data_IF_628300927915
#
_entry.id   IF_628300927915
#
_cell.length_a   1.000
_cell.length_b   1.000
_cell.length_c   1.000
_cell.angle_alpha   90.00
_cell.angle_beta   90.00
_cell.angle_gamma   90.00
#
_symmetry.space_group_name_H-M   'P 1'
#
loop_
_entity.id
_entity.type
_entity.pdbx_description
1 polymer ?
#
# COMPACT_ATOMS: atom_id res chain seq x y z
N UNK A 1 -19.10 24.78 -3.37
CA UNK A 1 -19.11 25.52 -4.46
C UNK A 1 -18.79 26.78 -4.41
N UNK A 2 -18.11 27.69 -4.93
CA UNK A 2 -18.63 29.25 -4.53
C UNK A 2 -19.84 29.83 -5.60
N UNK A 3 -20.05 30.18 -4.33
CA UNK A 3 -21.74 30.69 -5.20
C UNK A 3 -21.95 31.99 -5.95
N UNK A 4 -21.00 32.86 -5.40
CA UNK A 4 -20.95 34.23 -5.69
C UNK A 4 -19.94 34.32 -6.74
N UNK A 5 -19.41 33.91 -7.55
CA UNK A 5 -17.84 33.94 -8.17
C UNK A 5 -17.52 35.23 -9.06
N UNK A 6 -18.97 35.96 -9.48
CA UNK A 6 -18.91 37.04 -10.73
C UNK A 6 -18.54 38.10 -9.91
N UNK A 7 -19.12 38.12 -8.28
CA UNK A 7 -19.10 39.19 -7.56
C UNK A 7 -17.60 39.44 -6.54
N UNK A 8 -16.94 38.01 -5.95
CA UNK A 8 -15.20 38.09 -6.02
C UNK A 8 -14.05 37.91 -6.82
N UNK A 9 -14.40 37.24 -7.58
CA UNK A 9 -13.25 37.17 -8.91
C UNK A 9 -13.36 38.45 -9.70
N UNK A 10 -12.15 38.41 -10.44
CA UNK A 10 -12.21 39.21 -11.49
C UNK A 10 -12.43 38.92 -13.01
N UNK A 11 -12.54 39.29 -13.73
CA UNK A 11 -12.62 39.33 -15.15
C UNK A 11 -11.63 37.95 -15.56
N UNK A 12 -10.37 38.58 -15.70
CA UNK A 12 -9.36 37.25 -16.33
C UNK A 12 -9.38 36.27 -15.53
N UNK A 13 -9.43 36.47 -13.65
CA UNK A 13 -9.77 34.81 -13.13
C UNK A 13 -11.03 33.69 -13.43
N UNK A 14 -12.13 34.43 -13.77
CA UNK A 14 -13.57 34.04 -14.37
C UNK A 14 -13.30 33.23 -15.55
N UNK A 15 -12.23 34.24 -16.88
CA UNK A 15 -12.18 33.38 -17.75
C UNK A 15 -11.28 32.38 -18.05
N UNK A 16 -9.94 32.17 -16.96
CA UNK A 16 -8.98 31.39 -16.43
C UNK A 16 -9.87 30.15 -16.07
N UNK A 17 -10.71 30.34 -15.24
CA UNK A 17 -12.02 29.25 -14.63
C UNK A 17 -12.51 28.82 -15.65
N UNK A 18 -12.69 29.52 -16.47
CA UNK A 18 -13.99 28.81 -17.50
C UNK A 18 -13.44 27.93 -18.39
N UNK A 19 -12.21 28.38 -18.72
CA UNK A 19 -10.69 27.45 -19.68
C UNK A 19 -10.54 26.13 -18.74
N UNK A 20 -10.41 26.37 -17.08
CA UNK A 20 -9.40 25.08 -16.36
C UNK A 20 -10.62 24.52 -16.48
N UNK A 21 -12.33 24.59 -16.13
CA UNK A 21 -12.88 23.41 -16.37
C UNK A 21 -13.30 22.73 -17.88
N UNK A 22 -12.68 23.31 -18.87
CA UNK A 22 -12.84 22.27 -19.96
C UNK A 22 -11.09 21.58 -20.73
N UNK A 23 -10.38 21.79 -19.42
CA UNK A 23 -8.79 21.32 -19.38
C UNK A 23 -8.30 19.94 -18.71
N UNK A 24 -8.47 18.72 -19.31
CA UNK A 24 -8.13 17.33 -18.49
C UNK A 24 -6.80 17.30 -18.27
N UNK A 25 -5.80 17.55 -19.39
CA UNK A 25 -4.53 17.39 -19.82
C UNK A 25 -3.70 18.10 -18.45
N UNK A 26 -3.53 19.18 -18.37
CA UNK A 26 -2.93 20.04 -17.60
C UNK A 26 -3.79 21.15 -16.98
N UNK A 27 -3.09 21.45 -15.64
CA UNK A 27 -3.37 22.45 -14.75
C UNK A 27 -3.42 23.97 -15.75
N UNK A 28 -4.32 24.70 -15.25
CA UNK A 28 -4.69 25.98 -16.25
C UNK A 28 -4.16 27.22 -15.13
N UNK A 29 -3.40 27.78 -15.02
CA UNK A 29 -2.96 29.22 -14.68
C UNK A 29 -4.25 29.93 -13.61
N UNK A 30 -4.91 30.07 -12.93
CA UNK A 30 -6.35 31.14 -12.89
C UNK A 30 -5.92 32.79 -12.11
N UNK A 31 -5.21 32.36 -11.17
CA UNK A 31 -3.67 33.24 -10.70
C UNK A 31 -2.33 33.45 -10.41
N UNK A 32 -1.70 34.07 -11.27
CA UNK A 32 -0.30 33.97 -11.65
C UNK A 32 0.31 34.06 -10.19
N UNK A 33 1.65 33.95 -10.23
CA UNK A 33 2.47 34.36 -9.70
C UNK A 33 2.69 36.19 -9.42
N UNK A 34 2.74 36.55 -10.35
CA UNK A 34 3.07 37.90 -10.53
C UNK A 34 1.96 38.60 -10.11
N UNK A 35 0.43 37.95 -10.24
CA UNK A 35 -0.58 38.18 -9.92
C UNK A 35 -1.13 38.33 -8.31
N UNK A 36 -0.40 37.22 -7.96
CA UNK A 36 0.22 37.15 -6.05
C UNK A 36 1.14 38.18 -5.85
N UNK A 37 1.38 38.87 -6.69
CA UNK A 37 3.28 39.21 -6.19
C UNK A 37 2.67 40.94 -6.06
N UNK A 38 1.92 41.15 -6.97
CA UNK A 38 1.02 42.42 -7.07
C UNK A 38 -0.15 42.69 -6.06
N UNK A 39 -0.46 41.78 -5.40
CA UNK A 39 -1.74 41.71 -4.54
C UNK A 39 -0.94 41.62 -3.22
N UNK A 40 0.14 40.97 -2.81
CA UNK A 40 0.99 41.50 -1.77
C UNK A 40 0.78 42.25 -1.50
N UNK A 41 1.87 43.74 -2.29
CA UNK A 41 2.47 44.95 -2.36
C UNK A 41 1.61 45.67 -1.11
N UNK A 42 0.66 45.85 -1.09
CA UNK A 42 -0.99 46.48 -1.04
C UNK A 42 -1.71 46.20 0.02
N UNK A 43 -2.25 46.57 1.10
CA UNK A 43 -3.60 45.88 1.70
C UNK A 43 -4.90 46.56 0.64
N UNK A 44 -5.73 45.89 0.66
CA UNK A 44 -7.22 46.30 -0.13
C UNK A 44 -7.81 46.75 1.53
N UNK A 45 -8.65 48.06 0.99
CA UNK A 45 -9.55 48.69 2.40
C UNK A 45 -10.72 48.46 1.37
N UNK A 46 -11.27 47.46 0.79
CA UNK A 46 -12.08 47.12 0.15
C UNK A 46 -12.41 45.37 0.99
N UNK A 47 -13.38 45.41 1.13
CA UNK A 47 -14.22 44.06 1.95
C UNK A 47 -14.73 43.34 1.35
N UNK A 48 -14.56 42.04 0.59
CA UNK A 48 -15.59 41.05 0.07
C UNK A 48 -16.11 39.87 0.80
N UNK A 49 -17.53 39.71 0.47
CA UNK A 49 -18.12 38.12 1.24
C UNK A 49 -17.96 37.45 -0.05
N UNK A 50 -17.25 36.38 0.56
CA UNK A 50 -17.29 34.73 -0.10
C UNK A 50 -18.42 34.07 0.57
N UNK A 51 -19.22 33.55 -0.56
CA UNK A 51 -20.04 32.25 0.01
C UNK A 51 -19.90 31.17 -1.03
N UNK A 52 -19.54 30.14 0.44
CA UNK A 52 -19.40 28.33 -0.26
C UNK A 52 -20.32 27.81 0.37
N UNK A 53 -20.91 27.10 0.06
CA UNK A 53 -21.82 26.08 -0.24
C UNK A 53 -21.17 24.21 -0.29
N UNK A 54 -21.43 23.59 0.84
CA UNK A 54 -21.12 22.04 0.70
C UNK A 54 -21.75 21.34 1.05
N UNK A 55 -22.33 20.36 0.31
CA UNK A 55 -23.75 19.21 1.07
C UNK A 55 -22.63 17.78 1.60
N UNK A 56 -23.36 17.31 2.64
CA UNK A 56 -23.08 15.93 3.21
C UNK A 56 -21.42 16.20 3.53
N UNK A 57 -21.08 17.36 4.24
CA UNK A 57 -19.83 17.33 5.01
C UNK A 57 -19.60 17.13 6.71
N UNK A 58 -18.45 16.25 6.89
CA UNK A 58 -18.91 16.23 8.50
C UNK A 58 -18.29 17.33 9.53
N UNK A 59 -17.89 18.16 8.03
CA UNK A 59 -16.61 19.21 8.74
C UNK A 59 -16.50 19.94 7.39
N UNK A 60 -15.85 21.58 7.82
CA UNK A 60 -15.40 22.77 7.13
C UNK A 60 -14.76 23.52 7.68
N UNK A 61 -13.70 23.49 6.65
CA UNK A 61 -12.23 24.41 6.69
C UNK A 61 -12.03 25.21 5.56
N UNK A 62 -11.50 26.78 5.43
CA UNK A 62 -11.26 27.05 4.47
C UNK A 62 -9.35 27.92 4.68
N UNK A 63 -9.16 28.03 3.43
CA UNK A 63 -7.56 28.87 3.83
C UNK A 63 -7.92 30.41 2.79
N UNK A 64 -7.19 31.25 3.34
CA UNK A 64 -7.24 32.36 2.79
C UNK A 64 -5.73 33.63 3.02
N UNK A 65 -5.41 33.52 1.44
CA UNK A 65 -4.30 34.36 1.46
C UNK A 65 -4.47 35.22 0.36
N UNK A 66 -4.02 36.17 0.26
CA UNK A 66 -3.10 37.53 -0.63
C UNK A 66 -2.36 37.18 -1.42
N UNK A 67 -1.58 35.88 -1.20
CA UNK A 67 0.01 35.56 -1.96
C UNK A 67 -0.28 33.88 -2.25
N UNK A 68 -1.65 33.86 -2.65
CA UNK A 68 -1.79 32.38 -3.35
C UNK A 68 -1.97 32.46 -4.68
N UNK A 69 -1.00 31.93 -5.17
CA UNK A 69 -1.18 31.29 -7.44
C UNK A 69 -2.05 30.34 -6.83
N UNK A 70 -2.91 30.36 -7.92
CA UNK A 70 -4.27 29.45 -8.12
C UNK A 70 -4.25 28.71 -9.53
N UNK A 71 -4.12 27.40 -9.16
CA UNK A 71 -4.24 26.88 -10.90
C UNK A 71 -4.92 25.85 -10.50
N UNK A 72 -5.69 24.94 -11.81
CA UNK A 72 -6.53 24.13 -11.74
C UNK A 72 -6.91 23.21 -12.81
N UNK A 73 -7.13 22.25 -12.86
CA UNK A 73 -7.64 21.13 -13.55
C UNK A 73 -9.24 20.91 -13.83
N UNK A 74 -9.94 20.36 -15.06
CA UNK A 74 -10.84 19.51 -14.57
C UNK A 74 -10.41 17.59 -14.55
N UNK A 75 -11.81 17.15 -14.12
CA UNK A 75 -11.10 15.57 -13.81
C UNK A 75 -12.21 14.99 -14.39
N UNK A 76 -12.31 14.24 -15.54
CA UNK A 76 -13.39 13.39 -15.76
C UNK A 76 -13.49 12.09 -14.93
N UNK A 77 -14.49 12.12 -14.10
CA UNK A 77 -15.01 10.68 -13.57
C UNK A 77 -16.05 10.07 -14.60
N UNK A 78 -16.48 8.78 -14.31
CA UNK A 78 -17.51 8.03 -14.92
C UNK A 78 -19.36 8.59 -14.80
N UNK A 79 -19.25 8.89 -13.22
CA UNK A 79 -19.74 9.55 -13.19
C UNK A 79 -20.33 11.60 -13.40
N UNK A 80 -19.65 11.90 -13.46
CA UNK A 80 -19.47 13.94 -13.83
C UNK A 80 -17.67 14.02 -14.24
N UNK A 81 -17.68 15.48 -13.98
CA UNK A 81 -16.33 16.27 -13.94
C UNK A 81 -16.45 16.66 -12.54
N UNK A 82 -15.20 16.60 -12.03
CA UNK A 82 -14.90 17.34 -10.32
C UNK A 82 -13.59 18.04 -10.53
N UNK A 83 -13.32 19.40 -9.96
CA UNK A 83 -11.96 20.26 -10.12
C UNK A 83 -11.18 19.65 -9.36
N UNK A 84 -9.98 19.68 -9.76
CA UNK A 84 -8.74 19.61 -9.12
C UNK A 84 -8.24 20.88 -9.04
N UNK A 85 -8.10 21.80 -7.95
CA UNK A 85 -7.12 22.63 -7.56
C UNK A 85 -6.30 22.82 -6.92
N UNK A 86 -5.27 23.56 -6.97
CA UNK A 86 -4.53 24.03 -6.47
C UNK A 86 -3.96 25.63 -5.84
N UNK A 87 -3.57 25.73 -4.23
CA UNK A 87 -3.70 27.09 -3.74
C UNK A 87 -1.73 27.25 -2.85
N UNK A 88 -1.17 27.74 -3.14
CA UNK A 88 0.08 27.62 -3.02
C UNK A 88 0.68 28.90 -2.97
N UNK A 89 1.94 29.58 -2.13
CA UNK A 89 2.72 30.40 -2.29
C UNK A 89 3.67 30.49 -3.42
N UNK A 90 3.94 31.80 -3.65
CA UNK A 90 5.34 31.42 -4.22
C UNK A 90 6.65 30.75 -4.00
N UNK A 91 6.73 30.98 -2.63
CA UNK A 91 8.07 30.47 -1.71
C UNK A 91 7.90 28.12 -2.07
N UNK A 92 6.55 28.17 -2.45
CA UNK A 92 6.09 26.71 -3.28
C UNK A 92 6.31 26.09 -4.39
N UNK A 93 6.48 27.32 -5.08
CA UNK A 93 6.77 27.27 -6.17
C UNK A 93 7.79 27.31 -6.95
N UNK A 94 8.33 27.07 -8.07
CA UNK A 94 7.63 25.35 -9.02
C UNK A 94 6.96 24.44 -8.49
N UNK A 95 7.49 24.16 -7.43
CA UNK A 95 7.06 22.15 -6.98
C UNK A 95 6.17 22.26 -6.83
N UNK A 96 4.90 23.16 -6.45
CA UNK A 96 3.46 22.81 -6.38
C UNK A 96 2.76 23.24 -7.66
N UNK A 97 3.27 24.62 -8.29
CA UNK A 97 2.86 24.55 -9.95
C UNK A 97 3.27 23.42 -10.82
N UNK A 98 4.36 22.07 -10.64
CA UNK A 98 4.43 21.33 -11.63
C UNK A 98 3.55 20.18 -11.16
N UNK A 99 3.21 20.14 -9.80
CA UNK A 99 2.95 18.59 -9.30
C UNK A 99 1.29 18.44 -8.12
N UNK A 100 1.04 19.42 -7.96
CA UNK A 100 0.35 19.28 -7.09
C UNK A 100 -1.30 18.93 -7.80
N UNK A 101 -1.75 19.95 -8.07
CA UNK A 101 -2.63 19.75 -9.10
C UNK A 101 -3.03 18.81 -9.97
N UNK A 102 -1.82 18.08 -10.62
CA UNK A 102 -1.91 16.74 -10.99
C UNK A 102 -2.10 15.61 -10.52
N UNK A 103 -1.49 15.73 -9.01
CA UNK A 103 -1.47 14.56 -8.09
C UNK A 103 -2.52 14.32 -7.58
N UNK A 104 -3.48 15.58 -7.11
CA UNK A 104 -4.78 15.71 -7.12
C UNK A 104 -5.51 15.54 -7.63
N UNK A 105 -5.28 15.54 -8.95
CA UNK A 105 -5.96 15.10 -10.10
C UNK A 105 -6.46 13.39 -10.20
N UNK A 106 -4.66 12.74 -10.20
CA UNK A 106 -4.59 11.47 -10.15
C UNK A 106 -5.27 10.61 -8.74
N UNK A 107 -5.21 11.41 -7.42
CA UNK A 107 -6.02 11.23 -6.84
C UNK A 107 -7.37 10.75 -6.86
N UNK A 108 -7.92 11.37 -7.43
CA UNK A 108 -9.49 11.90 -8.02
C UNK A 108 -9.91 10.68 -8.73
N UNK A 109 -8.93 10.06 -9.57
CA UNK A 109 -9.30 9.01 -10.61
C UNK A 109 -8.99 7.69 -10.02
N UNK A 110 -7.99 8.03 -9.53
CA UNK A 110 -7.28 6.42 -8.80
C UNK A 110 -8.37 5.80 -7.69
N UNK A 111 -8.49 6.70 -7.04
CA UNK A 111 -9.47 6.25 -5.56
C UNK A 111 -11.38 6.31 -6.34
N UNK A 112 -11.36 7.18 -6.82
CA UNK A 112 -12.90 6.77 -7.74
C UNK A 112 -13.03 4.92 -8.06
N UNK A 113 -12.10 4.84 -8.97
CA UNK A 113 -11.74 3.63 -9.53
C UNK A 113 -12.02 2.36 -8.92
N UNK A 114 -10.96 2.93 -7.52
CA UNK A 114 -10.92 1.87 -6.42
C UNK A 114 -12.38 1.65 -5.40
N UNK A 115 -12.84 2.41 -4.88
CA UNK A 115 -13.77 2.62 -4.56
C UNK A 115 -15.21 3.19 -5.23
N UNK A 116 -15.61 4.15 -4.98
CA UNK A 116 -16.71 5.01 -5.73
C UNK A 116 -16.82 6.44 -6.32
N UNK A 117 -17.09 6.95 -7.19
CA UNK A 117 -16.94 8.44 -7.60
C UNK A 117 -17.14 9.21 -7.29
N UNK A 118 -16.13 10.57 -6.51
CA UNK A 118 -15.97 11.56 -5.60
C UNK A 118 -17.04 12.42 -5.64
N UNK A 119 -17.64 11.98 -4.74
CA UNK A 119 -19.00 13.19 -5.14
C UNK A 119 -18.83 14.47 -4.88
N UNK A 120 -18.07 14.80 -4.94
CA UNK A 120 -18.32 16.65 -4.22
C UNK A 120 -17.86 17.12 -6.20
N UNK A 121 -17.76 18.74 -6.07
CA UNK A 121 -17.67 19.34 -6.95
C UNK A 121 -15.97 19.42 -7.21
N UNK A 122 -15.86 19.58 -6.33
CA UNK A 122 -13.85 19.93 -6.31
C UNK A 122 -12.90 19.23 -4.97
N UNK A 123 -11.77 18.94 -5.41
CA UNK A 123 -10.83 18.79 -4.44
C UNK A 123 -9.62 19.92 -4.76
N UNK A 124 -9.28 19.87 -2.93
CA UNK A 124 -8.22 21.61 -3.53
C UNK A 124 -6.83 20.85 -2.73
N UNK A 125 -6.16 21.01 -3.00
CA UNK A 125 -5.02 21.28 -2.24
C UNK A 125 -4.07 22.44 -2.15
N UNK A 126 -4.34 22.53 -0.86
CA UNK A 126 -3.58 24.10 -0.38
C UNK A 126 -2.21 23.84 0.38
N UNK A 127 -1.22 24.50 0.04
CA UNK A 127 -0.05 24.87 0.42
C UNK A 127 0.15 25.32 2.13
N UNK A 128 0.86 23.99 3.39
CA UNK A 128 0.53 24.04 4.17
C UNK A 128 2.13 23.66 5.19
N UNK A 129 2.02 23.84 6.19
CA UNK A 129 3.33 23.14 7.04
C UNK A 129 3.44 21.64 7.21
N UNK A 130 2.28 21.60 7.48
CA UNK A 130 1.79 19.90 7.53
C UNK A 130 0.98 19.37 6.76
N UNK A 131 0.65 17.80 6.51
CA UNK A 131 -0.44 17.03 6.19
C UNK A 131 -1.32 17.22 6.85
N UNK A 132 -2.50 17.58 5.99
CA UNK A 132 -4.26 17.75 6.77
C UNK A 132 -4.63 17.90 5.90
N UNK A 133 -6.16 16.49 6.47
CA UNK A 133 -7.31 16.62 5.84
C UNK A 133 -8.43 17.49 6.39
N UNK A 134 -9.07 18.16 5.44
CA UNK A 134 -10.22 17.98 5.55
C UNK A 134 -11.30 17.61 4.16
N UNK A 135 -13.01 17.70 4.29
CA UNK A 135 -13.48 17.77 3.62
C UNK A 135 -13.39 18.41 2.65
N UNK A 136 -13.19 18.10 0.98
CA UNK A 136 -13.03 18.66 -0.44
C UNK A 136 -11.46 19.71 -0.29
N UNK A 137 -10.94 19.94 0.91
CA UNK A 137 -9.55 21.03 1.06
C UNK A 137 -8.83 20.29 1.69
N UNK A 138 -7.71 20.02 1.50
CA UNK A 138 -6.58 19.78 2.26
C UNK A 138 -5.10 20.30 2.23
N UNK A 139 -4.20 20.11 3.50
CA UNK A 139 -3.21 20.92 3.48
C UNK A 139 -1.86 20.19 3.23
N UNK A 140 -1.01 20.53 2.19
CA UNK A 140 0.37 19.89 2.15
C UNK A 140 2.25 20.83 2.55
N UNK A 141 2.68 19.88 3.14
CA UNK A 141 3.97 20.19 3.13
C UNK A 141 4.85 20.66 1.58
N UNK A 142 5.67 21.18 1.32
CA UNK A 142 6.29 21.14 0.41
C UNK A 142 7.29 22.41 0.04
N UNK A 143 8.11 22.52 -0.02
CA UNK A 143 9.25 23.77 -0.56
C UNK A 143 10.62 23.42 -1.39
N UNK A 144 10.62 23.69 -2.47
CA UNK A 144 11.66 23.84 -3.08
C UNK A 144 12.71 24.73 -2.32
N UNK A 145 14.22 24.66 -2.60
CA UNK A 145 15.28 25.50 -2.78
C UNK A 145 14.88 27.07 -2.87
N UNK A 146 15.45 28.15 -2.52
CA UNK A 146 15.06 29.30 -2.20
C UNK A 146 15.25 29.74 -4.00
N UNK A 147 16.50 28.89 -4.59
CA UNK A 147 16.68 29.11 -6.27
C UNK A 147 15.86 28.15 -7.08
N UNK A 148 14.79 27.75 -6.43
CA UNK A 148 13.73 27.17 -7.22
C UNK A 148 13.93 25.57 -7.65
N UNK A 149 15.14 25.12 -7.18
CA UNK A 149 14.90 23.84 -7.48
C UNK A 149 14.77 22.80 -5.89
N UNK A 150 14.65 21.70 -6.90
CA UNK A 150 14.23 20.69 -5.72
C UNK A 150 14.75 19.23 -6.02
N UNK A 151 14.79 18.25 -4.98
CA UNK A 151 15.36 16.86 -5.31
C UNK A 151 14.52 16.09 -5.45
N UNK A 152 14.65 14.78 -6.15
CA UNK A 152 13.68 13.87 -6.41
C UNK A 152 12.99 13.36 -4.92
N UNK A 153 13.65 13.85 -3.70
CA UNK A 153 13.37 13.08 -2.32
C UNK A 153 11.88 14.37 -1.83
N UNK A 154 12.31 15.66 -2.23
CA UNK A 154 11.40 16.63 -2.41
C UNK A 154 10.14 16.59 -3.10
N UNK A 155 10.67 16.26 -4.29
CA UNK A 155 9.28 15.75 -5.28
C UNK A 155 8.22 14.93 -4.85
N UNK A 156 8.82 13.93 -4.52
CA UNK A 156 7.97 12.44 -4.31
C UNK A 156 7.37 13.01 -2.66
N UNK A 157 8.04 12.98 -1.91
CA UNK A 157 7.36 13.47 -0.50
C UNK A 157 6.45 14.87 -0.87
N UNK A 158 6.32 15.71 -1.62
CA UNK A 158 5.15 16.69 -1.57
C UNK A 158 3.84 15.49 -2.61
N UNK A 159 4.24 15.49 -3.37
CA UNK A 159 3.29 14.52 -4.46
C UNK A 159 2.91 13.68 -3.11
N UNK A 160 3.26 12.60 -2.24
CA UNK A 160 2.97 11.64 -1.53
C UNK A 160 2.09 12.27 -0.41
N UNK A 161 2.44 13.14 0.12
CA UNK A 161 1.47 13.89 1.09
C UNK A 161 0.37 14.56 0.15
N UNK A 162 0.29 14.99 -0.57
CA UNK A 162 -0.71 15.79 -1.32
C UNK A 162 -1.65 14.59 -1.60
N UNK A 163 -1.28 13.04 -2.57
CA UNK A 163 -1.80 12.06 -2.78
C UNK A 163 -3.11 11.46 -1.64
N UNK A 164 -2.12 11.48 -0.31
CA UNK A 164 -2.66 11.07 1.03
C UNK A 164 -3.98 12.13 1.72
N UNK A 165 -3.35 13.12 1.95
CA UNK A 165 -4.59 14.20 2.41
C UNK A 165 -5.64 14.24 1.77
N UNK A 166 -5.21 14.47 0.07
CA UNK A 166 -6.66 14.17 -0.82
C UNK A 166 -7.55 12.77 -0.96
N UNK A 167 -6.86 11.78 -0.30
CA UNK A 167 -7.33 10.32 -0.29
C UNK A 167 -8.23 10.16 0.68
N UNK A 168 -7.80 10.76 1.96
CA UNK A 168 -8.57 11.41 3.12
C UNK A 168 -10.26 11.62 3.09
N UNK A 169 -10.37 11.92 1.76
CA UNK A 169 -12.17 12.49 1.37
C UNK A 169 -12.81 11.00 1.06
N UNK A 170 -12.18 9.97 1.22
CA UNK A 170 -12.39 8.53 1.13
C UNK A 170 -12.73 8.00 2.52
N UNK A 171 -11.60 8.01 3.23
CA UNK A 171 -11.30 6.99 4.00
C UNK A 171 -10.51 8.35 4.99
N UNK A 172 -10.90 9.27 6.11
CA UNK A 172 -12.39 8.52 6.71
C UNK A 172 -13.32 9.92 6.46
N UNK A 173 -13.70 10.90 5.60
CA UNK A 173 -14.41 11.62 5.73
C UNK A 173 -15.12 11.38 4.86
N UNK A 174 -16.03 10.09 3.91
CA UNK A 174 -17.01 10.09 3.84
C UNK A 174 -17.42 8.43 4.07
N UNK A 175 -16.40 7.53 4.37
CA UNK A 175 -16.29 6.68 5.18
C UNK A 175 -15.90 6.80 6.29
N UNK A 176 -16.83 7.04 6.94
CA UNK A 176 -16.58 7.72 8.60
C UNK A 176 -16.43 6.88 9.42
N UNK A 177 -15.55 6.33 9.66
CA UNK A 177 -14.57 5.59 10.75
C UNK A 177 -14.50 6.33 11.70
N UNK A 178 -14.71 6.01 13.07
CA UNK A 178 -14.05 6.55 14.02
C UNK A 178 -12.29 6.52 14.32
N UNK A 179 -11.77 7.36 14.06
CA UNK A 179 -10.38 7.65 13.62
C UNK A 179 -9.50 7.89 15.06
N UNK A 180 -10.40 8.34 16.06
CA UNK A 180 -9.19 8.04 17.52
C UNK A 180 -9.46 6.54 18.27
N UNK A 181 -10.85 5.56 17.60
CA UNK A 181 -10.24 4.32 18.08
C UNK A 181 -9.61 3.55 17.53
N UNK A 182 -10.12 3.79 16.18
CA UNK A 182 -9.32 2.66 15.05
C UNK A 182 -8.42 3.53 14.15
N UNK A 183 -7.39 4.50 14.55
CA UNK A 183 -6.52 5.37 13.25
C UNK A 183 -6.39 4.27 12.22
N UNK A 184 -6.13 2.65 12.31
CA UNK A 184 -5.88 2.19 10.66
C UNK A 184 -6.89 2.57 10.05
N UNK A 185 -7.80 2.21 10.89
CA UNK A 185 -9.20 2.31 9.32
C UNK A 185 -9.02 3.68 8.71
N UNK A 186 -8.44 5.24 9.28
CA UNK A 186 -8.36 6.22 8.65
C UNK A 186 -6.94 6.41 7.87
N UNK A 187 -6.03 5.86 7.91
CA UNK A 187 -4.53 6.31 7.69
C UNK A 187 -4.16 4.97 7.03
N UNK A 188 -4.34 3.58 7.61
CA UNK A 188 -4.10 2.47 6.97
C UNK A 188 -5.04 2.33 5.77
N UNK A 189 -6.24 2.63 5.39
CA UNK A 189 -6.92 2.01 4.53
C UNK A 189 -6.75 3.50 3.46
N UNK A 190 -6.22 4.45 3.76
CA UNK A 190 -6.58 5.50 2.86
C UNK A 190 -4.80 5.32 2.11
N UNK A 191 -3.90 4.90 3.55
CA UNK A 191 -2.39 4.34 3.09
C UNK A 191 -1.77 3.34 1.90
N UNK A 192 -3.06 2.48 2.08
CA UNK A 192 -3.36 1.20 0.84
C UNK A 192 -3.87 1.76 0.01
N UNK A 193 -5.18 2.62 -0.73
CA UNK A 193 -5.48 3.21 -1.78
C UNK A 193 -4.48 4.34 -1.99
N UNK A 194 -3.93 4.83 -1.50
CA UNK A 194 -2.65 5.34 -2.17
C UNK A 194 -1.14 5.08 -3.01
N UNK A 195 -1.25 3.96 -3.09
CA UNK A 195 -0.38 2.65 -3.38
C UNK A 195 -0.61 3.08 -4.68
N UNK A 196 -2.09 2.55 -5.31
CA UNK A 196 -2.43 2.75 -6.31
C UNK A 196 -2.17 4.11 -7.08
N UNK A 197 -2.72 4.56 -6.44
CA UNK A 197 -2.35 6.41 -6.85
C UNK A 197 -1.27 6.34 -6.87
N UNK A 198 0.02 6.27 -6.18
CA UNK A 198 1.66 6.43 -6.69
C UNK A 198 1.77 5.87 -7.91
N UNK A 199 1.24 4.64 -7.91
CA UNK A 199 1.68 4.10 -9.40
C UNK A 199 1.23 4.70 -10.86
N UNK A 200 0.02 5.13 -10.24
CA UNK A 200 -0.71 5.78 -11.44
C UNK A 200 -0.26 7.07 -11.88
N UNK A 201 0.40 7.99 -10.62
CA UNK A 201 1.10 8.97 -10.85
C UNK A 201 2.50 9.02 -12.02
N UNK A 202 2.82 8.21 -11.62
CA UNK A 202 4.34 7.38 -12.37
C UNK A 202 4.70 6.56 -12.15
N UNK A 203 5.04 5.43 -13.26
CA UNK A 203 4.97 3.70 -13.26
C UNK A 203 5.97 3.47 -12.17
N UNK A 204 7.27 4.11 -12.11
CA UNK A 204 8.39 3.98 -11.50
C UNK A 204 8.14 4.41 -9.96
N UNK A 205 7.26 4.78 -9.29
CA UNK A 205 7.04 5.86 -8.21
C UNK A 205 7.83 4.74 -7.00
N UNK A 206 8.49 5.60 -6.34
CA UNK A 206 9.80 5.47 -5.43
C UNK A 206 8.42 4.76 -4.07
N UNK A 207 7.89 3.64 -3.77
CA UNK A 207 7.24 3.41 -2.68
C UNK A 207 7.88 2.83 -1.73
N UNK A 208 7.69 3.73 -0.37
CA UNK A 208 8.59 3.42 0.78
C UNK A 208 7.75 3.13 1.83
N UNK A 209 6.33 2.82 1.63
CA UNK A 209 5.40 2.26 2.29
C UNK A 209 4.54 0.88 1.76
N UNK A 210 3.90 0.29 2.85
CA UNK A 210 3.02 -0.60 1.96
C UNK A 210 3.52 -1.83 1.25
N UNK A 211 4.75 -1.99 0.88
CA UNK A 211 5.33 -3.10 0.36
C UNK A 211 5.93 -4.06 1.57
N UNK A 212 5.65 -5.10 1.33
CA UNK A 212 5.80 -6.19 2.05
C UNK A 212 7.18 -6.08 2.84
N UNK A 213 8.08 -5.83 2.01
CA UNK A 213 9.83 -5.95 2.34
C UNK A 213 10.09 -4.21 3.17
N UNK A 214 9.09 -3.48 3.29
CA UNK A 214 9.15 -1.95 3.86
C UNK A 214 8.61 -2.37 4.93
N UNK A 215 7.56 -3.32 5.60
CA UNK A 215 7.61 -3.37 7.01
C UNK A 215 8.40 -4.14 8.20
N UNK A 216 9.25 -5.24 7.54
CA UNK A 216 10.23 -6.31 8.29
C UNK A 216 10.93 -6.39 9.10
N UNK A 217 11.96 -4.72 9.34
CA UNK A 217 12.46 -4.19 9.96
C UNK A 217 11.31 -3.81 11.40
N UNK A 218 10.37 -2.92 10.87
CA UNK A 218 8.88 -2.66 12.68
C UNK A 218 9.08 -4.50 13.02
N UNK A 219 8.38 -5.03 12.03
CA UNK A 219 7.96 -6.41 13.09
C UNK A 219 8.86 -7.35 13.44
N UNK A 220 10.05 -7.09 13.14
CA UNK A 220 11.20 -7.85 13.70
C UNK A 220 11.59 -6.59 14.64
N UNK A 221 11.22 -5.53 15.32
CA UNK A 221 11.98 -4.54 16.12
C UNK A 221 11.39 -5.29 17.65
N UNK A 222 11.45 -4.10 18.49
CA UNK A 222 11.53 -4.29 19.65
C UNK A 222 10.46 -4.51 19.97
N UNK A 223 10.14 -5.60 20.62
CA UNK A 223 8.31 -6.26 20.63
C UNK A 223 7.76 -5.57 21.84
N UNK A 224 8.50 -4.89 23.03
CA UNK A 224 8.10 -4.35 23.77
C UNK A 224 7.23 -2.87 23.63
N UNK A 225 7.64 -2.91 22.00
CA UNK A 225 7.04 -1.50 21.39
C UNK A 225 6.23 -1.16 20.21
N UNK A 226 5.79 -2.57 20.18
CA UNK A 226 4.66 -3.03 18.62
C UNK A 226 3.60 -3.08 19.42
N UNK A 227 2.65 -2.70 18.92
CA UNK A 227 1.21 -2.96 18.91
C UNK A 227 0.76 -3.52 18.38
N UNK A 228 -0.23 -4.34 18.82
CA UNK A 228 -1.51 -4.77 17.66
C UNK A 228 -2.35 -3.45 16.94
N UNK A 229 -2.42 -3.65 15.10
CA UNK A 229 -2.85 -2.93 14.55
C UNK A 229 -4.43 -1.73 15.00
N UNK A 230 -5.11 -2.87 15.91
CA UNK A 230 -6.22 -2.56 16.97
C UNK A 230 -6.17 -1.60 17.83
N UNK A 231 -5.05 -1.68 18.50
CA UNK A 231 -4.57 -0.32 19.69
C UNK A 231 -4.74 0.67 19.40
N UNK A 232 -5.41 1.38 19.92
CA UNK A 232 -5.71 2.79 19.82
C UNK A 232 -4.71 4.05 19.65
N UNK A 233 -4.76 4.69 18.74
CA UNK A 233 -3.91 5.73 18.15
C UNK A 233 -2.70 6.83 19.86
N UNK A 234 -3.65 6.75 20.84
CA UNK A 234 -3.21 7.58 22.16
C UNK A 234 -2.12 6.51 22.98
N UNK A 235 -2.29 5.08 22.80
CA UNK A 235 -1.12 3.69 23.02
C UNK A 235 -0.03 3.32 22.22
N UNK A 236 0.07 3.95 20.85
CA UNK A 236 1.05 3.68 20.05
C UNK A 236 2.33 4.35 19.89
N UNK A 237 3.82 3.40 20.60
CA UNK A 237 4.52 3.96 20.04
C UNK A 237 5.19 4.22 18.95
N UNK A 238 4.96 3.37 17.71
CA UNK A 238 5.18 3.59 16.75
C UNK A 238 4.32 3.44 15.48
N UNK A 239 3.78 5.09 15.81
CA UNK A 239 2.29 5.45 15.10
C UNK A 239 2.30 5.44 13.86
N UNK A 240 3.37 6.04 13.11
CA UNK A 240 3.43 5.63 11.55
C UNK A 240 3.58 4.63 11.10
N UNK A 241 4.13 3.37 11.68
CA UNK A 241 4.09 2.03 11.21
C UNK A 241 3.06 1.42 11.97
N UNK A 242 2.35 1.87 12.90
CA UNK A 242 1.01 0.83 13.28
C UNK A 242 0.14 1.19 13.00
N UNK A 243 -0.63 2.68 12.27
CA UNK A 243 -1.80 3.58 11.94
C UNK A 243 -1.76 3.40 10.29
N UNK A 244 -0.53 3.28 9.40
CA UNK A 244 0.07 3.27 8.49
C UNK A 244 0.71 2.28 7.35
N UNK A 245 1.61 1.96 8.02
CA UNK A 245 2.56 0.97 7.50
C UNK A 245 2.01 -0.41 7.55
N UNK A 246 1.59 -0.86 9.01
CA UNK A 246 1.42 -2.55 8.72
C UNK A 246 0.00 -2.39 7.96
N UNK A 247 -1.16 -1.47 8.08
CA UNK A 247 -1.81 -1.63 7.74
C UNK A 247 -2.09 -1.82 6.33
N UNK A 248 -1.52 -0.78 6.01
CA UNK A 248 -1.45 -0.75 4.32
C UNK A 248 -0.81 -1.75 3.77
N UNK A 249 0.66 -2.57 4.38
CA UNK A 249 0.48 -3.90 3.94
C UNK A 249 -0.18 -4.94 4.34
N UNK A 250 -0.64 -5.28 5.50
CA UNK A 250 -1.28 -6.35 5.57
C UNK A 250 -2.55 -6.34 4.39
N UNK A 251 -3.02 -5.42 3.62
CA UNK A 251 -3.74 -4.90 2.71
C UNK A 251 -3.29 -5.56 1.23
N UNK A 252 -2.45 -4.61 0.94
CA UNK A 252 -1.54 -5.30 -0.11
C UNK A 252 -1.39 -6.65 -0.07
N UNK A 253 -0.71 -7.29 0.99
CA UNK A 253 -0.58 -8.78 0.87
C UNK A 253 -1.95 -9.52 0.74
N UNK A 254 -2.80 -9.11 1.53
CA UNK A 254 -4.24 -9.80 1.36
C UNK A 254 -4.56 -9.35 -0.39
N UNK A 255 -4.87 -8.42 -0.70
CA UNK A 255 -5.08 -7.98 -1.97
C UNK A 255 -4.21 -9.32 -3.64
N UNK A 256 -2.75 -8.93 -3.24
CA UNK A 256 -1.70 -9.58 -4.19
C UNK A 256 -1.34 -10.88 -3.79
N UNK A 257 -1.42 -11.51 -2.50
CA UNK A 257 -0.90 -12.67 -2.38
C UNK A 257 -1.90 -13.43 -1.87
N UNK A 258 -3.05 -13.32 -1.08
CA UNK A 258 -4.12 -14.06 -0.93
C UNK A 258 -5.17 -14.22 -1.63
N UNK A 259 -5.87 -13.15 -1.87
CA UNK A 259 -6.78 -13.57 -2.75
C UNK A 259 -7.12 -13.48 -3.64
N UNK A 260 -5.94 -12.49 -4.47
CA UNK A 260 -5.91 -12.30 -5.93
C UNK A 260 -6.38 -10.63 -6.08
N UNK A 261 -6.12 -10.15 -7.11
CA UNK A 261 -6.10 -8.33 -7.26
C UNK A 261 -7.54 -8.14 -7.98
N UNK A 262 -8.43 -9.07 -8.52
CA UNK A 262 -9.81 -9.18 -8.83
C UNK A 262 -10.58 -8.86 -7.49
N UNK A 263 -10.64 -10.01 -6.91
CA UNK A 263 -11.45 -10.54 -5.99
C UNK A 263 -11.70 -9.74 -4.77
N UNK A 264 -10.28 -9.18 -4.47
CA UNK A 264 -9.77 -7.87 -3.03
C UNK A 264 -10.02 -6.63 -3.48
N UNK A 265 -10.14 -6.34 -5.00
CA UNK A 265 -10.45 -5.33 -5.91
C UNK A 265 -12.31 -5.07 -5.51
N UNK A 266 -12.97 -5.93 -5.97
CA UNK A 266 -14.00 -6.00 -5.77
C UNK A 266 -14.87 -6.01 -4.19
N UNK A 267 -14.28 -6.64 -3.50
CA UNK A 267 -14.31 -6.44 -2.25
C UNK A 267 -14.23 -5.18 -1.55
N UNK A 268 -13.31 -4.71 -1.63
CA UNK A 268 -12.79 -3.29 -1.04
C UNK A 268 -14.17 -2.12 -2.11
N UNK A 269 -14.38 -2.07 -3.03
CA UNK A 269 -15.49 -1.64 -3.44
C UNK A 269 -16.38 -1.64 -3.01
N UNK A 270 -17.03 -3.15 -3.02
CA UNK A 270 -18.13 -3.09 -2.36
C UNK A 270 -18.45 -2.55 -0.47
N UNK A 271 -17.00 -2.85 -0.34
CA UNK A 271 -17.28 -2.04 1.08
C UNK A 271 -17.02 -0.34 1.56
N UNK A 272 -16.66 0.13 0.24
CA UNK A 272 -17.05 1.72 -0.03
C UNK A 272 -18.18 2.39 -0.23
N UNK A 273 -18.67 1.35 -1.23
CA UNK A 273 -20.35 1.43 -1.41
C UNK A 273 -21.24 1.67 -0.55
N UNK A 274 -20.59 0.41 0.45
CA UNK A 274 -21.59 -0.06 1.61
C UNK A 274 -22.02 0.63 2.32
N UNK A 275 -20.34 1.58 2.81
CA UNK A 275 -20.31 2.78 3.78
C UNK A 275 -19.94 3.70 3.73
N UNK A 276 -20.35 4.06 2.27
CA UNK A 276 -20.15 5.59 2.11
C UNK A 276 -21.14 6.57 2.88
N UNK A 277 -20.74 7.59 3.59
CA UNK A 277 -21.68 8.62 4.55
C UNK A 277 -22.20 7.81 5.72
N UNK A 278 -21.59 6.45 5.91
CA UNK A 278 -22.07 6.28 7.02
C UNK A 278 -20.77 5.36 7.89
N UNK A 279 -20.78 5.18 9.20
CA UNK A 279 -19.70 5.24 10.11
C UNK A 279 -19.44 3.53 10.84
N UNK A 280 -18.49 3.11 9.77
CA UNK A 280 -18.29 1.51 9.86
C UNK A 280 -17.19 1.20 11.07
N UNK A 281 -17.66 0.28 11.54
CA UNK A 281 -16.39 -0.57 12.63
C UNK A 281 -15.28 -1.49 11.89
N UNK A 282 -14.69 -1.71 12.57
CA UNK A 282 -13.58 -2.68 11.97
C UNK A 282 -14.33 -4.35 11.91
N UNK A 283 -14.99 -4.76 12.44
CA UNK A 283 -16.11 -5.90 11.87
C UNK A 283 -16.87 -5.26 10.89
N UNK A 284 -17.79 -4.18 10.85
CA UNK A 284 -17.99 -4.45 9.46
C UNK A 284 -17.16 -4.20 8.36
N UNK A 285 -15.75 -3.53 8.36
CA UNK A 285 -14.78 -3.72 7.54
C UNK A 285 -14.67 -5.72 6.97
N UNK A 286 -13.79 -6.06 8.29
CA UNK A 286 -13.87 -7.80 8.26
C UNK A 286 -14.98 -8.54 7.51
N UNK A 287 -16.45 -8.70 8.03
CA UNK A 287 -17.87 -9.03 7.14
C UNK A 287 -17.64 -8.61 6.18
N UNK A 288 -17.81 -7.44 5.82
CA UNK A 288 -17.87 -6.93 4.19
C UNK A 288 -16.94 -7.79 3.06
N UNK A 289 -15.62 -7.59 3.61
CA UNK A 289 -14.70 -8.25 2.57
C UNK A 289 -14.89 -9.41 2.60
N UNK A 290 -15.10 -10.13 3.38
CA UNK A 290 -15.45 -11.97 3.67
C UNK A 290 -16.72 -12.10 2.94
N UNK A 291 -18.04 -11.44 3.12
CA UNK A 291 -19.35 -11.35 2.38
C UNK A 291 -19.21 -11.58 0.73
N UNK A 292 -18.31 -10.30 0.56
CA UNK A 292 -18.39 -10.15 -1.18
C UNK A 292 -17.40 -10.99 -1.98
N UNK A 293 -16.43 -11.76 -0.90
CA UNK A 293 -15.03 -12.56 -1.56
C UNK A 293 -15.60 -13.87 -1.40
N UNK A 294 -16.41 -13.92 -0.67
CA UNK A 294 -17.23 -15.68 -0.01
C UNK A 294 -15.88 -16.64 0.75
N UNK A 295 -14.92 -15.74 1.06
CA UNK A 295 -13.78 -15.92 1.96
C UNK A 295 -13.76 -16.39 3.26
N UNK A 296 -13.22 -16.79 4.14
CA UNK A 296 -13.34 -17.06 5.31
C UNK A 296 -11.64 -16.27 5.73
N UNK A 297 -11.55 -15.57 6.20
CA UNK A 297 -10.18 -14.40 6.38
C UNK A 297 -10.22 -14.29 8.02
N UNK A 298 -11.41 -15.23 9.03
CA UNK A 298 -10.62 -14.79 9.83
C UNK A 298 -9.17 -14.71 10.61
N UNK A 299 -8.61 -15.57 10.35
CA UNK A 299 -7.35 -16.27 10.22
C UNK A 299 -6.81 -14.94 10.35
N UNK A 300 -6.86 -14.49 9.04
CA UNK A 300 -5.59 -13.01 8.55
C UNK A 300 -6.28 -11.96 9.51
N UNK A 301 -7.42 -11.64 9.80
CA UNK A 301 -8.05 -10.73 10.52
C UNK A 301 -7.31 -10.79 11.65
N UNK A 302 -7.41 -11.78 12.76
CA UNK A 302 -6.69 -12.07 13.76
C UNK A 302 -5.23 -12.08 13.70
N UNK A 303 -4.45 -12.56 12.92
CA UNK A 303 -3.14 -12.59 13.16
C UNK A 303 -2.42 -10.63 12.88
N UNK A 304 -3.20 -10.31 11.57
CA UNK A 304 -2.62 -8.83 11.22
C UNK A 304 -2.47 -7.79 11.75
N UNK A 305 -4.41 -8.40 12.29
CA UNK A 305 -4.61 -7.12 12.94
C UNK A 305 -4.34 -6.61 14.91
N UNK A 306 -5.26 -8.23 15.04
CA UNK A 306 -5.11 -8.14 16.55
C UNK A 306 -3.95 -8.70 17.54
N UNK A 307 -2.60 -9.40 17.11
CA UNK A 307 -1.60 -9.31 17.65
C UNK A 307 -0.41 -8.78 17.03
N UNK A 308 0.62 -9.09 17.75
CA UNK A 308 1.98 -8.56 17.26
C UNK A 308 3.03 -9.40 16.47
N UNK A 309 2.27 -10.60 15.82
CA UNK A 309 2.95 -12.15 15.49
C UNK A 309 3.65 -11.47 14.89
N UNK A 310 4.54 -12.17 13.74
CA UNK A 310 5.75 -12.03 12.49
C UNK A 310 5.17 -13.04 11.62
N UNK A 311 5.65 -13.28 10.12
CA UNK A 311 5.83 -14.02 8.91
C UNK A 311 6.73 -14.31 9.28
N UNK A 312 7.44 -15.65 9.74
CA UNK A 312 8.52 -16.19 9.41
C UNK A 312 7.98 -18.25 9.33
N UNK A 313 8.48 -18.37 7.84
CA UNK A 313 8.10 -19.75 7.88
C UNK A 313 9.24 -20.40 6.78
N UNK A 314 9.64 -21.62 7.23
CA UNK A 314 11.45 -21.56 7.21
C UNK A 314 10.70 -23.15 6.64
N UNK A 315 11.94 -23.88 6.05
CA UNK A 315 12.29 -25.23 5.29
C UNK A 315 13.30 -25.83 6.43
N UNK A 316 11.80 -26.68 7.72
CA UNK A 316 13.12 -27.29 8.74
C UNK A 316 13.63 -28.62 7.99
N UNK A 317 13.49 -29.07 6.96
CA UNK A 317 13.34 -30.43 7.29
C UNK A 317 13.61 -31.21 5.59
N UNK A 318 14.03 -31.73 4.69
CA UNK A 318 13.91 -32.06 3.59
C UNK A 318 14.51 -33.76 3.66
N UNK A 319 13.72 -34.68 3.18
CA UNK A 319 13.95 -35.76 2.66
C UNK A 319 13.81 -36.25 1.47
N UNK A 320 15.21 -37.29 0.75
CA UNK A 320 14.57 -37.42 -0.53
C UNK A 320 14.73 -39.10 -0.92
N UNK A 321 13.79 -39.50 -2.15
CA UNK A 321 13.79 -40.30 -2.27
C UNK A 321 13.46 -40.30 -3.63
N UNK A 322 13.76 -41.84 -4.19
CA UNK A 322 14.38 -42.22 -6.17
C UNK A 322 13.40 -43.27 -6.18
N UNK A 323 12.51 -43.58 -7.07
CA UNK A 323 12.49 -45.21 -8.01
C UNK A 323 13.45 -46.03 -8.19
N UNK A 324 13.81 -47.07 -7.33
CA UNK A 324 14.69 -47.87 -8.29
C UNK A 324 13.98 -49.16 -9.02
N UNK A 325 14.38 -49.63 -9.59
CA UNK A 325 13.52 -51.39 -10.43
C UNK A 325 14.08 -52.28 -9.84
N UNK A 326 13.12 -52.54 -9.13
CA UNK A 326 13.14 -54.25 -7.99
C UNK A 326 12.69 -55.32 -9.04
N UNK A 327 13.00 -55.49 -10.43
CA UNK A 327 12.58 -56.42 -11.23
C UNK A 327 11.06 -56.67 -11.09
N UNK A 328 10.71 -57.69 -12.23
CA UNK A 328 8.72 -57.90 -12.12
C UNK A 328 8.37 -56.99 -12.03
N UNK A 329 8.37 -55.66 -13.08
CA UNK A 329 7.48 -54.43 -12.91
C UNK A 329 7.10 -54.00 -11.44
N UNK A 330 7.93 -53.94 -10.30
CA UNK A 330 7.59 -53.70 -9.23
C UNK A 330 8.53 -52.24 -8.99
N UNK A 331 8.21 -51.15 -8.61
CA UNK A 331 9.03 -50.07 -8.12
C UNK A 331 9.23 -50.09 -6.86
N UNK A 332 10.97 -49.96 -6.21
CA UNK A 332 11.39 -49.42 -5.31
C UNK A 332 12.31 -48.47 -5.04
N UNK A 333 10.97 -47.53 -3.45
CA UNK A 333 11.02 -46.43 -3.20
C UNK A 333 12.36 -46.69 -2.41
N UNK A 334 13.51 -46.08 -2.41
CA UNK A 334 14.99 -45.85 -2.05
C UNK A 334 15.19 -44.55 -1.35
N UNK A 335 15.09 -44.40 0.11
CA UNK A 335 15.55 -42.96 0.87
C UNK A 335 16.96 -42.59 1.05
N UNK A 336 17.46 -41.32 0.09
CA UNK A 336 18.44 -40.88 -0.22
C UNK A 336 18.88 -40.33 1.07
N UNK A 337 19.71 -40.41 2.08
CA UNK A 337 20.22 -39.98 2.85
C UNK A 337 21.52 -38.58 3.04
N UNK A 338 22.27 -38.77 1.68
CA UNK A 338 23.05 -37.91 0.99
C UNK A 338 22.41 -36.34 1.42
N UNK A 339 23.45 -35.69 2.37
CA UNK A 339 23.07 -34.35 2.66
C UNK A 339 23.29 -33.48 1.42
N UNK A 340 22.37 -32.09 1.31
CA UNK A 340 22.57 -31.15 0.44
C UNK A 340 20.80 -31.92 -0.56
N UNK A 341 21.37 -30.98 -1.67
CA UNK A 341 20.48 -31.34 -2.89
C UNK A 341 20.94 -32.42 -3.55
N UNK A 342 21.79 -32.73 -4.02
CA UNK A 342 22.16 -33.87 -4.75
C UNK A 342 21.86 -35.34 -4.57
N UNK A 343 21.83 -36.22 -5.52
CA UNK A 343 21.56 -37.51 -5.00
C UNK A 343 22.87 -38.46 -4.76
N UNK A 344 22.81 -39.45 -3.98
CA UNK A 344 24.19 -39.71 -4.02
C UNK A 344 24.47 -41.15 -5.22
N UNK A 345 25.40 -41.71 -5.20
CA UNK A 345 25.31 -42.91 -5.94
C UNK A 345 24.08 -43.79 -6.23
N UNK A 346 24.06 -44.59 -7.36
CA UNK A 346 23.17 -45.58 -7.17
C UNK A 346 21.44 -45.16 -7.56
N UNK A 347 21.43 -44.09 -7.98
CA UNK A 347 20.02 -43.73 -8.72
C UNK A 347 20.45 -44.52 -10.62
N UNK A 348 19.50 -44.74 -10.97
CA UNK A 348 19.14 -44.94 -12.56
C UNK A 348 18.69 -43.87 -13.18
N UNK A 349 18.80 -43.68 -14.87
CA UNK A 349 18.55 -42.24 -15.69
C UNK A 349 17.09 -42.64 -15.78
N UNK A 350 16.53 -43.13 -15.53
CA UNK A 350 14.72 -43.10 -15.65
C UNK A 350 14.16 -43.11 -13.88
N UNK A 351 14.91 -42.39 -12.98
CA UNK A 351 14.78 -42.42 -11.80
C UNK A 351 13.31 -41.52 -11.98
N UNK A 352 12.74 -41.86 -11.27
CA UNK A 352 11.31 -40.99 -10.65
C UNK A 352 11.91 -40.20 -9.26
N UNK A 353 12.07 -38.78 -9.01
CA UNK A 353 12.74 -38.18 -7.46
C UNK A 353 10.87 -37.50 -6.62
N UNK A 354 11.41 -38.59 -4.93
CA UNK A 354 10.02 -37.50 -4.25
C UNK A 354 10.60 -36.96 -3.69
N UNK A 355 10.22 -36.27 -2.80
CA UNK A 355 10.79 -34.89 -1.49
C UNK A 355 9.42 -35.10 -0.38
N UNK A 356 10.26 -35.08 0.58
CA UNK A 356 9.15 -34.78 1.66
C UNK A 356 9.89 -33.84 2.15
N UNK A 357 8.70 -32.85 2.52
CA UNK A 357 9.21 -31.59 3.43
C UNK A 357 8.66 -31.12 4.25
N UNK A 358 9.26 -30.70 4.86
CA UNK A 358 8.46 -29.95 6.27
C UNK A 358 8.74 -28.59 6.61
N UNK A 359 7.56 -28.07 6.38
CA UNK A 359 7.97 -26.20 6.90
C UNK A 359 7.75 -26.11 8.01
N UNK A 360 7.80 -24.85 8.86
CA UNK A 360 7.61 -24.90 10.04
C UNK A 360 7.42 -22.97 10.24
N UNK A 361 6.72 -22.84 10.92
CA UNK A 361 6.18 -21.22 11.79
C UNK A 361 6.89 -20.78 12.59
N UNK A 362 7.65 -20.74 12.77
CA UNK A 362 8.32 -19.38 14.41
C UNK A 362 7.86 -18.36 14.61
N UNK A 363 7.10 -17.74 13.59
CA UNK A 363 6.83 -16.65 13.68
C UNK A 363 5.43 -16.01 13.91
N UNK A 364 4.40 -17.14 14.20
CA UNK A 364 3.21 -17.21 14.55
C UNK A 364 1.90 -16.82 13.54
N UNK A 365 2.42 -15.62 13.02
CA UNK A 365 1.44 -15.44 11.68
C UNK A 365 0.78 -16.58 10.53
N UNK A 366 -0.48 -16.64 10.49
CA UNK A 366 -1.12 -17.83 9.55
C UNK A 366 -0.62 -17.19 8.01
N UNK A 367 0.29 -17.83 7.62
CA UNK A 367 0.27 -17.33 5.74
C UNK A 367 0.15 -18.63 5.14
N UNK A 368 0.22 -18.23 3.55
CA UNK A 368 0.34 -18.95 2.55
C UNK A 368 1.65 -19.65 2.49
N UNK A 369 2.06 -20.91 2.32
CA UNK A 369 3.58 -21.29 1.98
C UNK A 369 3.75 -21.48 0.16
N UNK A 370 4.74 -20.15 -0.04
CA UNK A 370 4.72 -20.17 -1.48
C UNK A 370 5.93 -20.45 -2.01
N UNK A 371 6.33 -21.99 -2.77
CA UNK A 371 7.71 -22.34 -3.04
C UNK A 371 8.14 -22.41 -4.32
N UNK A 372 9.39 -21.87 -4.60
CA UNK A 372 9.77 -22.11 -5.75
C UNK A 372 11.08 -23.76 -6.04
N UNK A 373 10.71 -24.41 -6.59
CA UNK A 373 11.80 -25.55 -6.94
C UNK A 373 12.44 -25.19 -8.39
N UNK A 374 13.75 -25.02 -7.74
CA UNK A 374 14.87 -25.18 -9.32
C UNK A 374 15.24 -26.66 -9.72
N UNK A 375 15.01 -26.80 -10.78
CA UNK A 375 15.88 -28.06 -11.38
C UNK A 375 16.90 -28.04 -11.59
N UNK A 376 18.04 -29.17 -12.32
CA UNK A 376 19.09 -29.76 -12.48
C UNK A 376 19.45 -28.84 -13.75
N UNK A 377 18.18 -28.82 -14.74
CA UNK A 377 18.19 -28.70 -15.78
C UNK A 377 18.53 -27.02 -15.89
N UNK A 378 17.78 -26.03 -14.89
CA UNK A 378 18.18 -24.45 -14.75
C UNK A 378 16.22 -24.47 -14.36
N UNK A 379 15.75 -24.66 -15.02
CA UNK A 379 14.44 -24.89 -15.11
C UNK A 379 13.61 -24.71 -13.90
N UNK A 380 12.76 -23.87 -13.41
CA UNK A 380 11.94 -23.38 -12.22
C UNK A 380 10.45 -24.05 -12.16
N UNK A 381 9.91 -24.11 -11.13
CA UNK A 381 8.31 -24.37 -10.99
C UNK A 381 8.22 -23.54 -9.75
N UNK A 382 6.56 -23.42 -9.66
CA UNK A 382 6.17 -22.95 -8.22
C UNK A 382 5.16 -23.67 -8.21
N UNK A 383 4.72 -23.75 -6.52
CA UNK A 383 3.52 -23.75 -5.69
C UNK A 383 3.31 -23.09 -4.49
N UNK A 384 2.13 -22.66 -4.80
CA UNK A 384 1.60 -22.44 -3.90
C UNK A 384 0.85 -23.35 -2.67
N UNK A 385 0.72 -23.21 -1.63
CA UNK A 385 -0.38 -24.36 -1.11
C UNK A 385 -1.35 -22.74 0.52
N UNK A 386 -1.80 -23.03 0.14
CA UNK A 386 -3.64 -21.79 1.23
C UNK A 386 -3.13 -21.80 2.27
N UNK A 387 -3.61 -21.08 3.25
CA UNK A 387 -3.02 -20.93 4.37
C UNK A 387 -3.77 -21.58 5.57
N UNK A 388 -4.89 -22.31 4.50
CA UNK A 388 -5.68 -23.43 5.58
C UNK A 388 -5.07 -25.15 6.03
N UNK A 389 -3.49 -24.99 5.07
CA UNK A 389 -2.50 -25.66 5.29
C UNK A 389 -2.25 -26.01 6.93
N UNK A 390 -2.55 -24.85 7.45
CA UNK A 390 -2.29 -24.82 8.49
C UNK A 390 -3.07 -24.79 9.38
N UNK A 391 -4.35 -25.70 9.86
CA UNK A 391 -5.64 -25.92 10.47
C UNK A 391 -5.49 -26.98 11.02
N UNK A 392 -4.58 -27.92 11.01
CA UNK A 392 -4.47 -29.32 11.72
C UNK A 392 -3.11 -28.38 12.41
N UNK A 393 -2.18 -28.36 12.22
CA UNK A 393 -0.67 -28.13 12.98
C UNK A 393 -0.48 -26.39 12.80
N UNK A 394 -0.61 -25.58 13.58
CA UNK A 394 -0.06 -24.23 13.35
C UNK A 394 1.69 -24.22 13.20
N UNK A 395 2.02 -25.31 13.88
CA UNK A 395 3.62 -24.95 14.21
C UNK A 395 4.40 -25.56 12.72
N UNK A 396 3.92 -26.93 12.62
CA UNK A 396 4.84 -27.18 11.61
C UNK A 396 3.55 -28.52 10.31
N UNK A 397 4.32 -28.15 9.04
CA UNK A 397 3.01 -29.24 7.90
C UNK A 397 4.23 -29.66 7.50
N UNK A 398 4.21 -31.26 6.57
CA UNK A 398 5.18 -31.97 5.92
C UNK A 398 3.89 -32.06 4.36
N UNK A 399 4.87 -31.49 3.77
CA UNK A 399 4.10 -31.91 2.02
C UNK A 399 5.18 -32.70 1.59
N UNK A 400 4.53 -34.10 0.42
CA UNK A 400 5.36 -34.61 -0.48
C UNK A 400 5.26 -33.85 -2.05
N UNK A 401 6.23 -33.98 -2.33
CA UNK A 401 6.49 -33.39 -4.12
C UNK A 401 6.92 -34.37 -4.62
N UNK A 402 6.63 -35.00 -6.00
CA UNK A 402 7.13 -35.88 -7.03
C UNK A 402 7.39 -34.76 -8.21
N UNK A 403 8.64 -35.36 -8.93
CA UNK A 403 9.11 -35.13 -10.08
C UNK A 403 9.91 -35.96 -10.98
N UNK A 404 9.82 -35.69 -12.09
CA UNK A 404 10.67 -36.58 -13.17
C UNK A 404 11.83 -36.11 -13.37
N UNK A 405 12.28 -34.38 -12.76
CA UNK A 405 13.80 -34.05 -12.36
C UNK A 405 14.26 -33.85 -10.98
N UNK A 406 15.85 -33.64 -10.78
CA UNK A 406 15.97 -33.38 -9.80
C UNK A 406 15.95 -32.20 -9.26
N UNK A 407 15.30 -31.78 -8.17
CA UNK A 407 15.18 -30.83 -7.54
C UNK A 407 16.63 -29.97 -7.23
N UNK A 408 17.38 -29.19 -7.07
CA UNK A 408 18.53 -28.66 -6.78
C UNK A 408 18.77 -27.71 -5.88
N UNK A 409 17.19 -26.80 -5.51
CA UNK A 409 16.82 -25.74 -4.49
C UNK A 409 15.34 -25.63 -4.42
N UNK A 410 15.41 -25.37 -3.35
CA UNK A 410 13.67 -25.16 -2.82
C UNK A 410 13.95 -23.84 -2.36
N UNK A 411 13.14 -22.69 -2.50
CA UNK A 411 13.13 -21.41 -2.01
C UNK A 411 11.67 -20.73 -1.44
N UNK A 412 11.28 -20.80 -0.44
CA UNK A 412 10.16 -20.18 0.11
C UNK A 412 10.08 -18.39 0.00
N UNK A 413 9.06 -18.02 -0.59
CA UNK A 413 8.74 -16.69 -0.77
C UNK A 413 9.66 -16.01 -1.44
N UNK A 414 9.95 -16.28 -2.74
CA UNK A 414 11.13 -15.94 -4.08
C UNK A 414 11.12 -14.56 -4.02
N UNK A 415 9.90 -14.16 -3.97
CA UNK A 415 9.84 -12.49 -4.24
C UNK A 415 9.39 -11.97 -2.94
N UNK A 416 9.69 -12.13 -2.29
CA UNK A 416 9.74 -11.49 -0.72
C UNK A 416 7.96 -10.64 -0.57
N UNK A 417 7.50 -12.10 -0.59
CA UNK A 417 5.42 -11.05 -0.61
C UNK A 417 4.72 -11.44 0.59
N UNK A 418 5.61 -11.85 1.69
CA UNK A 418 4.75 -12.46 2.78
C UNK A 418 5.57 -11.32 4.18
N UNK A 419 6.25 -10.63 3.76
CA UNK A 419 6.94 -9.73 4.41
C UNK A 419 7.26 -11.02 5.88
N UNK A 420 8.18 -12.09 5.35
CA UNK A 420 8.78 -12.68 6.26
C UNK A 420 9.98 -11.66 6.98
N UNK A 421 10.31 -12.12 8.49
CA UNK A 421 11.14 -11.22 8.82
C UNK A 421 12.23 -12.23 9.05
N UNK A 422 12.53 -13.82 8.51
CA UNK A 422 13.94 -14.38 8.41
C UNK A 422 13.96 -15.30 7.36
N UNK A 423 14.39 -14.70 6.18
CA UNK A 423 14.73 -15.29 4.93
C UNK A 423 15.74 -16.46 5.31
N UNK A 424 16.60 -16.42 6.18
CA UNK A 424 17.61 -17.10 6.07
C UNK A 424 17.24 -19.01 6.35
N UNK A 425 15.78 -19.50 6.62
CA UNK A 425 15.64 -20.43 6.93
C UNK A 425 14.83 -20.66 5.68
N UNK A 426 14.68 -19.84 4.44
CA UNK A 426 13.99 -20.28 3.27
C UNK A 426 14.62 -20.62 2.66
N UNK A 427 15.39 -21.18 2.63
CA UNK A 427 16.50 -21.93 1.21
C UNK A 427 16.84 -23.70 1.88
N UNK A 428 16.73 -24.59 1.19
CA UNK A 428 17.34 -25.87 0.68
C UNK A 428 18.23 -26.06 -0.15
N UNK A 429 19.14 -26.54 -0.53
CA UNK A 429 20.37 -26.36 0.92
C UNK A 429 20.20 -25.16 1.38
N UNK A 430 20.33 -24.91 2.72
CA UNK A 430 20.78 -23.97 3.23
C UNK A 430 21.92 -23.24 2.78
N UNK A 431 21.41 -21.84 2.45
CA UNK A 431 22.76 -21.35 1.81
C UNK A 431 24.07 -20.95 2.50
N UNK A 432 24.94 -21.04 2.81
CA UNK A 432 26.33 -21.33 3.48
C UNK A 432 26.72 -19.57 3.38
N UNK A 433 26.27 -18.91 4.87
CA UNK A 433 26.71 -17.19 4.97
C UNK A 433 27.79 -17.48 4.72
N UNK A 434 27.96 -16.19 3.74
CA UNK A 434 29.88 -16.17 3.44
C UNK A 434 30.34 -15.49 4.70
N UNK A 435 32.01 -15.68 4.99
CA UNK A 435 32.06 -15.11 6.40
C UNK A 435 32.28 -13.97 6.01
N UNK A 436 31.66 -12.76 5.40
CA UNK A 436 31.82 -11.30 5.57
C UNK A 436 29.86 -11.34 5.83
N UNK A 437 29.16 -11.72 5.64
CA UNK A 437 27.85 -12.07 6.33
C UNK A 437 27.95 -12.41 7.76
N UNK A 438 28.73 -13.19 8.51
CA UNK A 438 29.08 -13.81 9.67
C UNK A 438 29.66 -12.76 10.49
N UNK A 439 30.29 -12.06 10.02
CA UNK A 439 31.10 -10.62 10.50
C UNK A 439 29.78 -9.64 10.77
N UNK A 440 29.14 -9.14 9.30
CA UNK A 440 28.21 -8.39 9.61
C UNK A 440 26.90 -8.84 10.57
N UNK A 441 26.94 -9.76 11.15
CA UNK A 441 25.62 -10.11 11.93
C UNK A 441 26.28 -9.81 13.36
N UNK A 442 27.58 -10.42 13.41
CA UNK A 442 28.58 -9.75 14.77
C UNK A 442 28.67 -8.71 15.12
N UNK A 443 28.39 -8.00 14.34
CA UNK A 443 28.70 -6.22 14.60
C UNK A 443 27.70 -5.54 14.89
N UNK A 444 26.45 -6.38 14.62
CA UNK A 444 25.14 -5.69 15.26
C UNK A 444 24.41 -6.14 15.93
N UNK A 445 25.28 -7.21 17.10
CA UNK A 445 24.37 -7.49 18.28
C UNK A 445 25.06 -6.98 19.22
#
# INVERSE_FOLDING_TARGET
VLKNEREVLTRKQLKQLALARKTFDKPVIIHSQDDAEKAEKKRSKKTKTWRFFAENVRDYAFASSRKFIWDGMAVKLDSKNVMAYSYYSKEANPLYGDHSTRATAVTLKAYSRQTFDYPYHKAISVDGQMGMEYPQIAFNPGRPKPDGTYSDRTKYRMINVTIHEVGHNWFPMIVNSDERKWTWMDEGLNSYAQLQAMMDYEKDYPLTRGLPKNIVRYMNGDQSRIAPIMSKGDNTYSFGNNAYGKPATALWILRNTVMGPELFDHAFKEYANRWKFKHPTPADFFRTMEDASAMDLDWFWRGWFYTTDVTDIGIKKVKKYYTKDAGNNRLEFVEDKTEGAKFGAGKKANSKFFYEITYDKPGGLVMPIIVEFTYKDGTKSRKKYPAQIWRLNDKQVTKTFNSDKEITNITIDPDLETADVDVTNNSWPKKQENKFGKFKNKVKG
#
